data_IF_893053753574
#
_entry.id   IF_893053753574
#
_cell.length_a   1.000
_cell.length_b   1.000
_cell.length_c   1.000
_cell.angle_alpha   90.00
_cell.angle_beta   90.00
_cell.angle_gamma   90.00
#
_symmetry.space_group_name_H-M   'P 1'
#
loop_
_entity.id
_entity.type
_entity.pdbx_description
1 polymer ?
#
# COMPACT_ATOMS: atom_id res chain seq x y z
N UNK A 1 11.84 3.62 15.74
CA UNK A 1 10.95 2.66 15.47
C UNK A 1 11.34 1.21 14.55
N UNK A 2 11.41 0.29 15.24
CA UNK A 2 12.05 -0.79 15.14
C UNK A 2 10.85 -1.22 13.58
N UNK A 3 11.84 -1.68 12.89
CA UNK A 3 11.75 -2.06 11.39
C UNK A 3 12.02 -3.60 11.12
N UNK A 4 11.07 -4.68 11.01
CA UNK A 4 11.22 -6.28 11.32
C UNK A 4 12.51 -7.00 10.07
N UNK A 5 13.47 -7.53 10.74
CA UNK A 5 14.50 -7.97 10.09
C UNK A 5 14.29 -8.30 8.47
N UNK A 6 13.14 -9.31 8.41
CA UNK A 6 12.73 -9.63 7.03
C UNK A 6 12.53 -8.50 5.95
N UNK A 7 12.86 -7.53 6.08
CA UNK A 7 12.54 -5.82 5.43
C UNK A 7 14.26 -5.41 5.32
N UNK A 8 15.02 -5.58 6.21
CA UNK A 8 16.35 -4.99 5.94
C UNK A 8 16.80 -6.42 5.01
N UNK A 9 16.66 -7.81 5.41
CA UNK A 9 17.17 -9.22 4.42
C UNK A 9 16.72 -8.86 2.67
N UNK A 10 15.25 -8.11 2.65
CA UNK A 10 14.46 -8.34 1.65
C UNK A 10 15.44 -7.01 1.04
N UNK A 11 15.53 -5.73 1.06
CA UNK A 11 16.24 -4.67 0.80
C UNK A 11 17.93 -5.07 0.48
N UNK A 12 18.18 -6.10 0.38
CA UNK A 12 19.98 -6.94 0.00
C UNK A 12 19.13 -7.58 -1.39
N UNK A 13 17.95 -7.86 -1.33
CA UNK A 13 17.41 -9.04 -2.77
C UNK A 13 16.99 -7.79 -4.18
N UNK A 14 17.56 -8.05 -5.28
CA UNK A 14 17.07 -7.38 -6.21
C UNK A 14 15.62 -8.10 -7.09
N UNK A 15 14.98 -7.39 -6.74
CA UNK A 15 13.54 -7.78 -7.13
C UNK A 15 12.67 -7.41 -8.65
N UNK A 16 12.58 -8.05 -9.93
CA UNK A 16 11.55 -7.61 -10.28
C UNK A 16 10.45 -6.40 -10.31
N UNK A 17 10.84 -5.42 -10.59
CA UNK A 17 9.14 -4.99 -10.70
C UNK A 17 7.89 -5.91 -11.24
N UNK A 18 6.59 -6.43 -10.84
CA UNK A 18 5.99 -6.75 -11.69
C UNK A 18 5.07 -6.45 -11.25
N UNK A 19 4.36 -5.48 -10.05
CA UNK A 19 3.09 -4.57 -10.10
C UNK A 19 3.50 -2.99 -10.16
N UNK A 20 2.65 -2.55 -10.66
CA UNK A 20 2.86 -1.18 -10.96
C UNK A 20 2.43 -0.53 -9.75
N UNK A 21 1.66 -1.02 -8.63
CA UNK A 21 1.17 -0.49 -7.75
C UNK A 21 1.00 -2.05 -6.13
N UNK A 22 1.10 -1.45 -5.64
CA UNK A 22 0.75 -2.12 -3.55
C UNK A 22 0.69 -1.19 -3.17
N UNK A 23 -0.98 -1.69 -3.15
CA UNK A 23 -2.06 -1.24 -1.82
C UNK A 23 -1.89 -1.83 -0.45
N UNK A 24 -1.25 -1.28 1.04
CA UNK A 24 -1.34 -1.65 1.98
C UNK A 24 -1.93 -1.19 3.25
N UNK A 25 -3.27 -0.73 3.35
CA UNK A 25 -3.90 0.19 4.62
C UNK A 25 -4.27 -0.62 5.45
N UNK A 26 -3.88 -1.98 6.08
CA UNK A 26 -3.68 -2.72 7.68
C UNK A 26 -5.03 -2.84 7.29
N UNK A 27 -5.25 -3.39 8.90
CA UNK A 27 -6.39 -3.85 8.82
C UNK A 27 -7.56 -2.97 9.14
N UNK A 28 -7.43 -1.71 8.81
CA UNK A 28 -8.33 -0.27 9.14
C UNK A 28 -8.35 0.21 7.57
N UNK A 29 -8.99 -0.54 6.57
CA UNK A 29 -9.31 -0.68 5.16
C UNK A 29 -10.95 0.59 5.29
N UNK A 30 -10.60 1.53 6.01
CA UNK A 30 -11.65 2.57 5.68
C UNK A 30 -12.66 3.13 4.63
N UNK A 31 -13.78 3.12 4.92
CA UNK A 31 -14.84 3.41 3.68
C UNK A 31 -14.37 2.41 2.51
N UNK A 32 -13.51 1.38 2.51
CA UNK A 32 -13.78 0.38 1.71
C UNK A 32 -12.43 0.68 0.55
N UNK A 33 -11.91 1.95 0.80
CA UNK A 33 -10.54 2.83 0.32
C UNK A 33 -9.27 2.13 -0.79
N UNK A 34 -9.22 0.81 -0.01
CA UNK A 34 -8.38 -0.06 -0.72
C UNK A 34 -8.86 -0.47 -2.37
N UNK A 35 -10.41 -0.84 -2.15
CA UNK A 35 -11.04 -1.08 -3.54
C UNK A 35 -11.08 0.16 -4.38
N UNK A 36 -11.79 1.54 -3.22
CA UNK A 36 -11.94 2.33 -4.34
C UNK A 36 -10.09 3.15 -5.33
N UNK A 37 -9.20 2.97 -4.32
CA UNK A 37 -7.92 3.02 -5.28
C UNK A 37 -7.61 2.26 -6.45
N UNK A 38 -8.09 1.05 -5.85
CA UNK A 38 -7.67 -0.06 -6.90
C UNK A 38 -8.53 -0.30 -8.29
N UNK A 39 -9.79 -0.09 -8.06
CA UNK A 39 -10.70 0.21 -9.06
C UNK A 39 -10.40 1.41 -10.02
N UNK A 40 -9.10 2.45 -9.83
CA UNK A 40 -9.27 3.46 -10.45
C UNK A 40 -7.63 3.22 -11.38
N UNK A 41 -6.96 2.20 -10.59
CA UNK A 41 -5.83 2.08 -11.23
C UNK A 41 -6.00 0.99 -12.24
N UNK A 42 -7.04 -0.02 -12.04
CA UNK A 42 -7.12 -0.94 -12.73
C UNK A 42 -8.01 -0.62 -14.20
N UNK A 43 -8.80 0.39 -13.95
CA UNK A 43 -9.32 1.43 -15.34
C UNK A 43 -8.22 2.19 -16.22
N UNK A 44 -6.69 2.12 -15.49
CA UNK A 44 -5.84 2.74 -16.38
C UNK A 44 -5.11 1.32 -17.06
N UNK A 45 -5.49 0.07 -16.43
CA UNK A 45 -4.46 -1.09 -17.24
C UNK A 45 -3.47 -1.06 -16.18
N UNK A 46 -3.60 -0.67 -15.14
CA UNK A 46 -1.88 -1.28 -14.45
C UNK A 46 -2.00 -2.13 -13.36
N UNK A 47 -1.02 -2.95 -13.55
CA UNK A 47 -1.05 -3.95 -12.40
C UNK A 47 -1.04 -3.34 -10.82
N UNK A 48 -2.12 -4.04 -9.72
CA UNK A 48 -2.46 -3.68 -9.13
C UNK A 48 -2.40 -4.75 -7.99
N UNK A 49 -1.88 -4.62 -6.76
CA UNK A 49 -1.74 -5.68 -5.53
C UNK A 49 -2.46 -5.27 -4.30
N UNK A 50 -3.26 -5.80 -3.66
CA UNK A 50 -3.69 -5.37 -2.21
C UNK A 50 -3.30 -6.73 -1.50
N UNK A 51 -2.67 -6.10 -0.54
CA UNK A 51 -1.95 -6.47 0.59
C UNK A 51 -2.63 -6.25 2.02
N UNK A 52 -3.41 -6.99 2.35
CA UNK A 52 -4.55 -6.79 3.81
C UNK A 52 -4.44 -8.27 4.53
N UNK A 53 -5.36 -8.14 5.50
CA UNK A 53 -6.07 -9.09 6.41
C UNK A 53 -7.05 -9.46 6.55
N UNK A 54 -7.61 -10.83 7.31
CA UNK A 54 -8.19 -11.27 7.06
C UNK A 54 -9.74 -10.48 7.93
N UNK A 55 -8.83 -9.51 8.90
CA UNK A 55 -10.03 -8.46 9.13
C UNK A 55 -10.38 -7.16 8.68
N UNK A 56 -9.77 -7.47 7.56
CA UNK A 56 -10.93 -6.04 6.62
C UNK A 56 -12.07 -6.67 6.40
N UNK A 57 -12.74 -5.25 6.76
CA UNK A 57 -14.39 -5.31 6.71
C UNK A 57 -14.32 -5.42 5.16
N UNK A 58 -14.10 -4.90 4.59
CA UNK A 58 -14.32 -4.97 2.80
C UNK A 58 -13.56 -6.00 1.84
N UNK A 59 -13.08 -6.98 2.67
CA UNK A 59 -12.67 -7.95 2.30
C UNK A 59 -13.33 -8.88 0.61
N UNK A 60 -14.93 -8.85 1.14
CA UNK A 60 -15.94 -9.23 -0.02
C UNK A 60 -15.50 -8.32 -1.42
N UNK A 61 -15.56 -7.38 -1.22
CA UNK A 61 -15.56 -6.35 -2.43
C UNK A 61 -13.77 -6.31 -3.02
N UNK A 62 -12.77 -6.89 -2.31
CA UNK A 62 -11.63 -6.81 -2.59
C UNK A 62 -11.34 -8.35 -3.75
N UNK A 63 -12.48 -9.32 -3.35
CA UNK A 63 -12.16 -10.50 -3.70
C UNK A 63 -13.08 -10.67 -5.27
N UNK A 64 -14.27 -9.74 -5.38
CA UNK A 64 -14.60 -9.54 -6.27
C UNK A 64 -13.91 -8.71 -7.17
N UNK A 65 -13.14 -7.95 -7.26
CA UNK A 65 -12.37 -7.48 -7.64
C UNK A 65 -11.24 -8.16 -8.48
N UNK A 66 -10.63 -9.47 -7.47
CA UNK A 66 -9.68 -10.18 -7.73
C UNK A 66 -10.85 -11.57 -8.82
N UNK A 67 -11.69 -11.39 -8.99
CA UNK A 67 -12.29 -12.60 -10.09
C UNK A 67 -12.54 -11.70 -11.16
N UNK A 68 -12.58 -10.43 -11.23
CA UNK A 68 -13.58 -9.53 -12.32
C UNK A 68 -11.89 -9.07 -13.17
N UNK A 69 -10.83 -8.78 -12.67
CA UNK A 69 -9.71 -8.43 -13.26
C UNK A 69 -8.36 -9.31 -13.01
N UNK A 70 -7.71 -9.38 -14.26
CA UNK A 70 -6.75 -10.13 -14.16
C UNK A 70 -5.58 -9.69 -13.92
N UNK A 71 -5.72 -8.00 -14.07
CA UNK A 71 -4.23 -7.14 -13.34
C UNK A 71 -4.40 -6.86 -11.71
N UNK A 72 -5.65 -7.65 -11.09
CA UNK A 72 -5.61 -7.22 -9.99
C UNK A 72 -5.28 -8.45 -8.90
N UNK A 73 -4.39 -8.77 -7.80
CA UNK A 73 -3.44 -9.84 -7.45
C UNK A 73 -3.62 -9.28 -5.86
N UNK A 74 -4.86 -10.16 -5.26
CA UNK A 74 -5.27 -10.18 -3.71
C UNK A 74 -4.50 -11.03 -2.50
N UNK A 75 -4.15 -10.11 -1.54
CA UNK A 75 -3.16 -11.46 -0.51
C UNK A 75 -3.60 -11.12 1.13
N UNK A 76 -4.20 -12.10 1.68
CA UNK A 76 -4.95 -12.12 2.68
C UNK A 76 -3.76 -12.83 3.47
N UNK A 77 -3.68 -12.09 4.47
CA UNK A 77 -2.52 -12.69 5.69
C UNK A 77 -1.17 -13.16 5.04
N UNK A 78 -0.74 -12.71 4.22
CA UNK A 78 0.50 -13.10 3.56
C UNK A 78 2.12 -12.86 4.63
N UNK A 79 2.36 -14.23 4.31
CA UNK A 79 3.96 -14.09 4.96
C UNK A 79 4.96 -13.62 4.64
N UNK A 80 4.64 -13.10 3.44
CA UNK A 80 5.85 -12.36 2.29
C UNK A 80 5.52 -10.97 2.25
N UNK A 81 5.21 -10.52 2.97
CA UNK A 81 4.57 -8.73 2.63
C UNK A 81 5.81 -8.20 2.15
N UNK A 82 7.37 -8.18 2.97
CA UNK A 82 8.17 -7.63 2.82
C UNK A 82 8.96 -7.49 1.10
N UNK A 83 8.20 -8.93 0.50
CA UNK A 83 8.94 -9.13 -0.45
C UNK A 83 7.64 -8.61 -2.04
N UNK A 84 6.74 -8.85 -1.27
CA UNK A 84 5.11 -7.76 -2.02
C UNK A 84 5.65 -6.69 -2.37
N UNK A 85 6.24 -6.03 -1.41
CA UNK A 85 6.41 -4.34 -1.39
C UNK A 85 7.51 -4.32 -2.06
N UNK A 86 8.74 -5.09 -2.19
CA UNK A 86 9.64 -4.90 -2.96
C UNK A 86 9.56 -4.79 -4.69
N UNK A 87 8.03 -6.05 -4.54
CA UNK A 87 7.69 -6.19 -6.29
C UNK A 87 7.11 -5.19 -6.76
N UNK A 88 6.76 -3.68 -5.92
CA UNK A 88 5.91 -3.08 -6.59
C UNK A 88 6.89 -1.75 -6.93
N UNK A 89 6.22 -0.99 -8.32
CA UNK A 89 6.91 -0.27 -9.11
C UNK A 89 6.83 1.08 -7.70
N UNK A 90 5.63 1.12 -6.82
CA UNK A 90 5.12 2.20 -6.11
C UNK A 90 4.47 1.66 -5.50
N UNK A 91 4.10 2.37 -4.01
CA UNK A 91 3.43 1.85 -2.42
C UNK A 91 2.30 2.64 -2.25
N UNK A 92 1.19 2.13 -1.85
CA UNK A 92 -0.03 2.95 -1.58
C UNK A 92 -0.11 2.52 0.22
N UNK A 93 0.42 3.39 1.26
CA UNK A 93 0.27 2.71 2.37
C UNK A 93 -0.18 3.12 3.16
N UNK A 94 -1.03 3.15 4.92
CA UNK A 94 -0.86 4.43 5.71
C UNK A 94 0.16 5.00 5.76
N UNK A 95 -0.02 5.95 6.82
CA UNK A 95 1.41 6.47 7.24
C UNK A 95 1.22 6.49 9.03
N UNK A 96 2.18 5.08 8.79
CA UNK A 96 1.98 4.57 10.15
C UNK A 96 3.57 4.14 9.94
N UNK A 97 3.76 2.84 10.94
CA UNK A 97 5.49 2.42 10.51
C UNK A 97 5.56 1.26 9.26
N UNK A 98 4.76 1.20 8.37
CA UNK A 98 4.58 0.74 7.10
C UNK A 98 5.26 1.84 6.19
N UNK A 99 5.46 2.92 6.81
CA UNK A 99 6.59 4.08 5.91
C UNK A 99 8.11 3.68 6.46
N UNK A 100 8.40 3.27 7.50
CA UNK A 100 9.72 2.62 7.52
C UNK A 100 10.26 1.93 6.97
N UNK A 101 9.30 0.67 6.51
CA UNK A 101 9.48 -0.12 5.84
C UNK A 101 10.00 -0.33 4.89
N UNK A 102 8.63 0.74 4.11
CA UNK A 102 9.01 1.22 2.56
C UNK A 102 10.67 2.18 2.65
N UNK A 103 10.86 2.74 3.45
CA UNK A 103 12.12 3.19 3.41
C UNK A 103 13.44 2.81 3.72
N UNK A 104 13.16 1.22 4.40
CA UNK A 104 14.06 0.54 4.31
C UNK A 104 14.31 -0.52 3.28
N UNK A 105 12.85 -0.55 2.84
CA UNK A 105 13.31 -1.05 0.84
C UNK A 105 13.69 -0.07 -0.11
N UNK A 106 14.21 0.93 0.29
CA UNK A 106 14.17 1.99 -0.86
C UNK A 106 13.20 1.82 -2.01
N UNK A 107 11.77 1.33 -1.50
CA UNK A 107 10.83 2.30 -2.14
C UNK A 107 10.15 2.78 -2.48
N UNK A 108 9.25 3.51 -3.82
CA UNK A 108 8.93 4.83 -3.71
C UNK A 108 7.31 4.67 -3.07
N UNK A 109 6.79 5.82 -2.31
CA UNK A 109 5.22 5.31 -1.91
C UNK A 109 4.71 6.39 -1.99
N UNK A 110 3.42 6.43 -1.97
CA UNK A 110 2.70 7.51 -1.38
C UNK A 110 1.66 7.26 0.07
N UNK A 111 1.80 7.90 1.08
CA UNK A 111 0.98 7.81 2.37
C UNK A 111 -0.33 8.16 2.52
N UNK A 112 -1.15 7.41 3.13
CA UNK A 112 -2.35 8.46 3.24
C UNK A 112 -2.72 7.98 5.01
N UNK A 113 -2.91 9.16 5.38
CA UNK A 113 -3.60 9.33 6.40
C UNK A 113 -5.02 9.32 7.00
N UNK A 114 -5.18 8.89 7.32
CA UNK A 114 -6.83 8.50 8.25
C UNK A 114 -7.37 8.68 9.67
N UNK A 115 -6.12 9.46 10.09
CA UNK A 115 -6.59 9.17 11.96
C UNK A 115 -5.98 10.47 11.78
N UNK A 116 -6.36 11.73 13.21
CA UNK A 116 -6.16 13.04 13.85
C UNK A 116 -4.54 12.18 14.21
N UNK A 117 -4.35 11.27 14.94
CA UNK A 117 -3.22 10.95 15.05
C UNK A 117 -1.87 10.56 14.51
N UNK A 118 -1.99 10.82 13.16
CA UNK A 118 -1.22 10.58 11.75
C UNK A 118 -1.00 12.48 11.53
N UNK A 119 -1.55 13.24 12.13
CA UNK A 119 -1.16 14.47 11.99
C UNK A 119 0.35 15.11 11.97
N UNK A 120 0.97 14.59 12.93
CA UNK A 120 2.95 14.67 13.09
C UNK A 120 3.52 14.22 11.43
N UNK A 121 3.47 13.30 11.50
CA UNK A 121 3.78 12.17 10.44
C UNK A 121 3.44 12.99 9.12
N UNK A 122 2.17 12.93 9.00
CA UNK A 122 1.80 13.82 7.92
C UNK A 122 2.49 15.45 7.26
N UNK A 123 2.48 15.97 8.47
CA UNK A 123 3.30 17.26 8.57
C UNK A 123 4.86 16.68 8.05
N UNK A 124 5.42 15.98 8.60
CA UNK A 124 6.49 15.51 8.42
C UNK A 124 7.33 15.06 6.57
N UNK A 125 6.09 14.08 6.60
CA UNK A 125 6.40 13.87 5.16
C UNK A 125 5.83 14.67 4.26
N UNK A 126 5.35 15.81 4.02
CA UNK A 126 4.95 17.06 3.48
C UNK A 126 6.64 18.07 3.17
N UNK A 127 7.00 18.22 4.59
CA UNK A 127 8.01 18.89 4.75
C UNK A 127 9.72 18.35 4.01
N UNK A 128 9.35 16.66 3.69
CA UNK A 128 10.69 16.23 3.26
C UNK A 128 10.08 15.37 1.82
N UNK A 129 8.80 16.35 1.10
CA UNK A 129 9.06 15.95 0.05
C UNK A 129 8.20 14.49 -0.42
N UNK A 130 7.87 13.87 0.60
CA UNK A 130 7.35 12.96 0.42
C UNK A 130 5.66 13.26 -0.11
N UNK A 131 4.90 12.06 -1.27
CA UNK A 131 3.78 12.41 -0.97
C UNK A 131 2.52 11.71 0.40
N UNK A 132 2.14 12.70 0.72
CA UNK A 132 1.01 12.33 1.62
C UNK A 132 -0.27 12.95 1.74
N UNK A 133 -1.55 12.12 1.81
CA UNK A 133 -2.84 12.53 1.30
C UNK A 133 -3.70 12.48 2.74
N UNK A 134 -4.64 13.26 3.01
CA UNK A 134 -5.80 12.67 3.29
C UNK A 134 -7.35 11.93 3.10
N UNK A 135 -7.40 10.58 3.70
CA UNK A 135 -7.99 9.96 3.59
C UNK A 135 -8.12 9.16 1.70
N UNK A 136 -9.22 9.33 0.85
CA UNK A 136 -9.90 9.51 -0.41
C UNK A 136 -8.95 10.50 -1.09
N UNK A 137 -8.46 11.62 -0.90
CA UNK A 137 -7.54 12.44 -1.69
C UNK A 137 -7.23 12.40 -2.52
N UNK A 138 -6.24 10.83 -1.79
CA UNK A 138 -5.40 10.13 -3.18
C UNK A 138 -5.66 10.17 -4.30
N UNK A 139 -7.12 9.51 -4.68
CA UNK A 139 -7.99 9.29 -5.71
C UNK A 139 -7.56 10.21 -6.66
N UNK A 140 -7.35 11.73 -6.44
CA UNK A 140 -7.42 12.79 -7.51
C UNK A 140 -6.35 12.81 -7.62
N UNK A 141 -4.69 12.24 -7.36
CA UNK A 141 -3.59 12.48 -7.96
C UNK A 141 -3.34 10.99 -9.09
N UNK A 142 -4.42 10.00 -8.68
CA UNK A 142 -4.23 9.05 -9.39
C UNK A 142 -4.34 9.18 -11.56
#
# INVERSE_FOLDING_TARGET
MLVRDEFYEEAQVKREKIYDYAIILGGTDISGLSAKISEKLLLKGLKTAVITTSGNKNLSALKELSSKNENFSLFVDSKNVAKLMNEAKMLIITASSLVNEAYVLGAKFKAICVADNQTEIFAWLKENGYEAYWGDEICLSL
#
